data_IF_015207383244
#
_entry.id   IF_015207383244
#
_cell.length_a   1.000
_cell.length_b   1.000
_cell.length_c   1.000
_cell.angle_alpha   90.00
_cell.angle_beta   90.00
_cell.angle_gamma   90.00
#
_symmetry.space_group_name_H-M   'P 1'
#
loop_
_entity.id
_entity.type
_entity.pdbx_description
1 polymer ?
#
# COMPACT_ATOMS: atom_id res chain seq x y z
N UNK A 1 -0.96 -43.21 -22.16
CA UNK A 1 -0.11 -42.25 -22.49
C UNK A 1 -0.02 -40.94 -21.04
N UNK A 2 0.93 -40.95 -20.73
CA UNK A 2 1.29 -39.98 -19.23
C UNK A 2 1.29 -38.94 -19.79
N UNK A 3 0.63 -38.03 -18.94
CA UNK A 3 1.22 -36.38 -19.65
C UNK A 3 1.83 -35.73 -18.94
N UNK A 4 2.88 -35.08 -19.28
CA UNK A 4 4.12 -34.53 -19.10
C UNK A 4 4.14 -32.78 -19.39
N UNK A 5 3.14 -32.02 -18.53
CA UNK A 5 3.44 -30.97 -18.99
C UNK A 5 4.27 -30.17 -18.22
N UNK A 6 5.41 -30.08 -18.77
CA UNK A 6 6.50 -29.90 -17.94
C UNK A 6 6.37 -28.44 -18.24
N UNK A 7 5.70 -27.30 -17.37
CA UNK A 7 5.30 -25.75 -17.19
C UNK A 7 6.49 -24.92 -16.44
N UNK A 8 7.76 -25.18 -17.26
CA UNK A 8 8.80 -24.36 -16.79
C UNK A 8 9.06 -22.92 -17.51
N UNK A 9 7.71 -22.33 -17.13
CA UNK A 9 7.43 -20.83 -17.69
C UNK A 9 8.72 -19.75 -17.24
N UNK A 10 9.42 -19.26 -18.10
CA UNK A 10 10.76 -18.97 -18.21
C UNK A 10 10.28 -17.61 -16.91
N UNK A 11 11.01 -17.39 -16.06
CA UNK A 11 10.75 -16.45 -14.73
C UNK A 11 11.63 -15.22 -15.16
N UNK A 12 11.23 -14.47 -16.23
CA UNK A 12 12.00 -13.10 -16.40
C UNK A 12 11.68 -12.70 -14.99
N UNK A 13 13.27 -11.43 -14.83
CA UNK A 13 13.12 -10.38 -13.84
C UNK A 13 11.71 -9.43 -14.19
N UNK A 14 11.20 -9.55 -14.90
CA UNK A 14 10.01 -8.34 -15.45
C UNK A 14 9.17 -8.89 -14.76
N UNK A 15 8.57 -10.16 -15.06
CA UNK A 15 7.57 -10.77 -14.70
C UNK A 15 7.96 -10.99 -13.36
N UNK A 16 8.71 -11.21 -12.62
CA UNK A 16 8.82 -11.75 -10.66
C UNK A 16 8.54 -10.14 -10.43
N UNK A 17 9.66 -9.02 -10.80
CA UNK A 17 8.76 -7.68 -9.75
C UNK A 17 7.37 -7.45 -10.57
N UNK A 18 7.04 -8.19 -11.52
CA UNK A 18 5.55 -7.71 -11.71
C UNK A 18 4.25 -8.49 -10.47
N UNK A 19 4.79 -9.44 -9.73
CA UNK A 19 3.94 -10.09 -8.99
C UNK A 19 3.81 -8.72 -7.74
N UNK A 20 2.24 -8.48 -7.49
CA UNK A 20 2.18 -7.57 -6.52
C UNK A 20 2.40 -7.88 -5.24
N UNK A 21 2.82 -9.42 -4.54
CA UNK A 21 3.84 -9.48 -3.26
C UNK A 21 5.07 -8.79 -3.75
N UNK A 22 5.89 -9.25 -4.76
CA UNK A 22 7.05 -8.40 -5.03
C UNK A 22 7.51 -7.25 -5.15
N UNK A 23 5.79 -6.08 -5.61
CA UNK A 23 5.74 -5.07 -5.51
C UNK A 23 5.44 -4.43 -4.13
N UNK A 24 5.03 -5.03 -3.24
CA UNK A 24 4.51 -4.66 -2.20
C UNK A 24 5.59 -3.84 -0.93
N UNK A 25 5.43 -2.91 -0.61
CA UNK A 25 6.08 -2.85 0.55
C UNK A 25 5.68 -3.12 1.87
N UNK A 26 6.12 -3.90 2.17
CA UNK A 26 5.77 -4.57 3.51
C UNK A 26 7.04 -3.80 4.84
N UNK A 27 7.83 -3.17 4.47
CA UNK A 27 8.68 -2.43 5.61
C UNK A 27 7.84 -1.44 6.11
N UNK A 28 7.93 -2.08 7.55
CA UNK A 28 6.91 -1.17 9.05
C UNK A 28 7.05 0.50 8.51
N UNK A 29 8.24 0.83 8.60
CA UNK A 29 9.05 2.41 8.24
C UNK A 29 8.87 3.16 7.43
N UNK A 30 8.94 2.33 6.24
CA UNK A 30 8.45 2.99 4.94
C UNK A 30 6.77 2.95 4.80
N UNK A 31 6.45 2.42 5.27
CA UNK A 31 4.62 2.32 5.40
C UNK A 31 4.36 3.33 6.32
N UNK A 32 5.23 3.77 7.78
CA UNK A 32 4.93 4.36 8.41
C UNK A 32 5.37 5.85 8.13
N UNK A 33 6.45 6.07 7.31
CA UNK A 33 7.13 7.11 6.18
C UNK A 33 5.99 7.66 5.53
N UNK A 34 5.16 6.89 4.47
CA UNK A 34 4.06 6.72 3.59
C UNK A 34 3.03 7.84 4.26
N UNK A 35 2.47 7.04 5.61
CA UNK A 35 1.58 7.74 6.20
C UNK A 35 1.81 9.20 6.75
N UNK A 36 2.71 9.46 7.52
CA UNK A 36 3.74 10.53 7.61
C UNK A 36 3.37 11.78 6.41
N UNK A 37 3.74 11.33 5.35
CA UNK A 37 3.39 12.34 4.04
C UNK A 37 2.38 12.32 3.56
N UNK A 38 1.30 11.33 3.86
CA UNK A 38 -0.17 11.07 3.78
C UNK A 38 -0.23 12.24 4.39
N UNK A 39 -0.53 12.38 5.87
CA UNK A 39 -1.02 13.03 6.68
C UNK A 39 -0.44 14.64 6.71
N UNK A 40 0.67 14.80 5.99
CA UNK A 40 1.43 15.97 5.28
C UNK A 40 0.87 16.28 4.51
N UNK A 41 0.12 15.92 3.77
CA UNK A 41 -0.83 16.08 2.70
C UNK A 41 -0.14 16.40 1.42
N UNK A 42 0.86 15.20 1.24
CA UNK A 42 1.73 14.88 0.27
C UNK A 42 0.34 13.95 -0.99
N UNK A 43 0.33 13.83 -2.15
CA UNK A 43 -0.73 13.07 -2.83
C UNK A 43 0.33 11.91 -3.13
N UNK A 44 -0.78 10.73 -3.90
CA UNK A 44 -0.44 9.66 -3.67
C UNK A 44 0.54 9.38 -4.95
N UNK A 45 1.09 10.29 -6.15
CA UNK A 45 2.06 10.05 -6.91
C UNK A 45 3.65 10.70 -5.94
N UNK A 46 3.11 11.70 -4.72
CA UNK A 46 4.86 11.95 -4.70
C UNK A 46 4.74 10.97 -3.41
N UNK A 47 4.17 9.94 -2.71
CA UNK A 47 4.64 8.86 -1.94
C UNK A 47 5.09 7.87 -2.74
N UNK A 48 4.13 7.78 -4.15
CA UNK A 48 4.88 6.81 -5.00
C UNK A 48 6.34 7.12 -5.11
N UNK A 49 6.75 8.21 -5.38
CA UNK A 49 8.27 7.97 -5.81
C UNK A 49 8.91 8.19 -4.81
N UNK A 50 8.41 8.73 -3.34
CA UNK A 50 8.86 8.61 -1.91
C UNK A 50 9.63 6.70 -2.04
N UNK A 51 8.63 5.99 -2.32
CA UNK A 51 8.56 4.61 -2.20
C UNK A 51 9.30 4.05 -3.20
N UNK A 52 9.68 4.55 -4.68
CA UNK A 52 10.53 3.92 -5.57
C UNK A 52 11.91 3.95 -5.32
N UNK A 53 12.51 5.49 -4.67
CA UNK A 53 13.75 6.04 -4.32
C UNK A 53 14.29 4.93 -2.81
N UNK A 54 13.11 4.87 -1.93
CA UNK A 54 13.76 4.06 -0.77
C UNK A 54 14.06 2.56 -1.10
N UNK A 55 13.06 2.20 -2.27
CA UNK A 55 13.04 0.44 -1.83
C UNK A 55 13.41 -0.38 -3.62
N UNK A 56 13.66 1.06 -4.29
CA UNK A 56 14.25 0.17 -5.71
C UNK A 56 13.01 -0.95 -6.31
N UNK A 57 11.63 -1.03 -5.73
CA UNK A 57 10.97 -1.71 -6.17
C UNK A 57 9.92 -0.80 -6.97
N UNK A 58 9.37 -1.72 -8.35
CA UNK A 58 8.10 -1.27 -9.34
C UNK A 58 7.05 -1.38 -8.46
N UNK A 59 6.94 -0.96 -7.27
CA UNK A 59 5.47 -0.07 -7.15
C UNK A 59 4.40 0.87 -7.25
N UNK A 60 3.49 0.19 -7.89
CA UNK A 60 2.49 1.26 -8.60
C UNK A 60 1.61 2.11 -7.34
N UNK A 61 1.18 3.03 -8.24
CA UNK A 61 -0.07 4.08 -7.35
C UNK A 61 -1.14 2.97 -6.87
N UNK A 62 -1.11 1.82 -7.36
CA UNK A 62 -2.67 0.59 -6.75
C UNK A 62 -1.83 0.04 -5.26
N UNK A 63 -0.51 -0.03 -5.74
CA UNK A 63 -0.18 -0.25 -4.48
C UNK A 63 -0.19 0.59 -2.67
N UNK A 64 0.05 2.05 -3.19
CA UNK A 64 0.16 3.18 -2.29
C UNK A 64 -1.34 2.87 -1.71
N UNK A 65 -2.49 3.12 -3.22
CA UNK A 65 -3.64 3.19 -2.48
C UNK A 65 -4.03 2.05 -1.34
N UNK A 66 -3.97 1.25 -2.15
CA UNK A 66 -3.46 -0.15 -0.81
C UNK A 66 -2.79 0.08 0.85
N UNK A 67 -2.20 0.67 0.52
CA UNK A 67 -0.93 1.13 1.71
C UNK A 67 -2.08 1.63 2.58
N UNK A 68 -2.57 2.83 1.92
CA UNK A 68 -3.18 3.65 2.55
C UNK A 68 -4.64 3.12 3.57
N UNK A 69 -5.52 2.41 2.68
CA UNK A 69 -6.38 1.68 3.21
C UNK A 69 -5.84 0.94 4.20
N UNK A 70 -4.87 0.07 4.16
CA UNK A 70 -5.05 -0.49 5.42
C UNK A 70 -4.66 0.07 6.66
N UNK A 71 -3.34 1.50 6.35
CA UNK A 71 -3.86 2.27 7.29
C UNK A 71 -4.91 2.71 8.37
N UNK A 72 -5.68 3.41 7.33
CA UNK A 72 -7.07 4.07 7.91
C UNK A 72 -7.80 2.73 8.67
N UNK A 73 -7.93 1.66 7.81
CA UNK A 73 -8.64 0.35 8.18
C UNK A 73 -8.02 -0.13 9.50
N UNK A 74 -6.85 0.08 10.02
CA UNK A 74 -6.20 0.31 11.09
C UNK A 74 -6.46 0.61 12.40
N UNK A 75 -6.42 2.40 11.23
CA UNK A 75 -6.79 3.05 12.66
C UNK A 75 -8.12 3.03 12.77
N UNK A 76 -9.23 2.79 11.90
CA UNK A 76 -10.85 2.46 12.52
C UNK A 76 -11.33 1.66 13.42
N UNK A 77 -10.16 0.50 13.45
CA UNK A 77 -10.24 -0.99 14.52
C UNK A 77 -10.04 -0.56 15.92
N UNK A 78 -8.70 0.81 16.06
CA UNK A 78 -8.36 0.96 16.94
C UNK A 78 -9.50 2.57 17.91
N UNK A 79 -10.39 2.84 17.15
CA UNK A 79 -11.28 3.96 17.42
C UNK A 79 -12.30 3.21 18.45
N UNK A 80 -12.79 3.87 19.33
CA UNK A 80 -14.23 3.73 20.00
C UNK A 80 -15.06 3.91 18.71
N UNK A 81 -16.42 3.44 18.66
CA UNK A 81 -18.05 4.23 17.93
C UNK A 81 -17.93 5.02 18.43
N UNK A 82 -17.65 5.12 19.64
CA UNK A 82 -17.76 7.27 20.47
C UNK A 82 -16.80 7.86 19.64
N UNK A 83 -15.89 8.18 19.30
CA UNK A 83 -14.67 8.45 18.88
C UNK A 83 -14.67 9.03 17.64
N UNK A 84 -14.97 7.44 16.92
CA UNK A 84 -15.73 7.61 15.10
C UNK A 84 -16.89 8.64 15.45
N UNK A 85 -18.23 8.72 15.99
CA UNK A 85 -19.37 9.23 16.39
C UNK A 85 -19.34 11.21 16.31
N UNK A 86 -17.41 11.10 16.86
CA UNK A 86 -16.99 12.58 17.49
C UNK A 86 -16.63 13.16 15.84
N UNK A 87 -15.71 12.12 14.96
CA UNK A 87 -15.15 12.64 13.78
C UNK A 87 -16.02 13.25 12.57
N UNK A 88 -16.80 12.33 12.56
CA UNK A 88 -18.31 12.33 11.72
C UNK A 88 -18.96 13.64 12.14
N UNK A 89 -19.04 13.89 13.30
CA UNK A 89 -19.79 15.32 13.99
C UNK A 89 -18.71 16.39 13.71
N UNK A 90 -17.76 16.47 13.60
CA UNK A 90 -16.61 17.29 13.38
C UNK A 90 -16.77 17.76 12.10
N UNK A 91 -16.37 16.46 11.11
CA UNK A 91 -16.72 16.97 9.77
C UNK A 91 -18.44 17.09 9.13
N UNK A 92 -19.30 17.33 10.07
CA UNK A 92 -20.38 17.59 9.77
C UNK A 92 -20.82 19.16 10.09
N UNK A 93 -20.30 19.37 11.15
CA UNK A 93 -20.04 21.20 11.85
C UNK A 93 -19.40 21.66 11.27
N UNK A 94 -18.24 21.45 10.04
CA UNK A 94 -17.40 22.28 9.31
C UNK A 94 -17.96 22.56 8.23
#
# INVERSE_FOLDING_TARGET
MSGSGVHNHRLTKELWESYAENRAVKDVHLTNDGEVLHKAGANVKGILRYLREHTGRKTTLKDVHNMIQRIRCKQSSNQTDAERAFALLDELCS
#
